data_IF_355798745723
#
_entry.id   IF_355798745723
#
_cell.length_a   1.000
_cell.length_b   1.000
_cell.length_c   1.000
_cell.angle_alpha   90.00
_cell.angle_beta   90.00
_cell.angle_gamma   90.00
#
_symmetry.space_group_name_H-M   'P 1'
#
loop_
_entity.id
_entity.type
_entity.pdbx_description
1 polymer ?
#
# COMPACT_ATOMS: atom_id res chain seq x y z
N UNK A 1 26.64 -45.78 26.71
CA UNK A 1 26.07 -45.57 25.09
C UNK A 1 25.90 -46.36 24.55
N UNK A 2 24.79 -46.09 23.71
CA UNK A 2 24.38 -46.96 22.75
C UNK A 2 24.97 -47.43 21.61
N UNK A 3 25.16 -48.53 21.72
CA UNK A 3 26.00 -49.52 20.56
C UNK A 3 25.48 -49.41 18.78
N UNK A 4 24.58 -48.67 18.93
CA UNK A 4 23.91 -48.75 17.48
C UNK A 4 23.41 -47.20 17.85
N UNK A 5 23.75 -46.41 16.76
CA UNK A 5 23.10 -44.43 16.64
C UNK A 5 22.09 -44.65 15.86
N UNK A 6 21.28 -43.90 16.00
CA UNK A 6 19.75 -44.08 15.02
C UNK A 6 19.79 -42.73 14.43
N UNK A 7 19.90 -42.43 13.31
CA UNK A 7 20.03 -40.93 12.58
C UNK A 7 18.13 -41.12 11.75
N UNK A 8 17.39 -40.16 12.12
CA UNK A 8 16.01 -39.92 11.34
C UNK A 8 16.07 -38.27 11.35
N UNK A 9 14.87 -37.83 10.64
CA UNK A 9 14.47 -36.51 10.35
C UNK A 9 13.99 -36.12 12.15
N UNK A 10 14.57 -35.54 12.65
CA UNK A 10 14.05 -34.47 13.50
C UNK A 10 14.10 -33.19 12.84
N UNK A 11 14.26 -32.62 12.14
CA UNK A 11 14.59 -31.27 10.93
C UNK A 11 13.34 -30.45 11.79
N UNK A 12 13.29 -28.99 11.38
CA UNK A 12 11.31 -28.12 11.39
C UNK A 12 10.55 -28.85 10.32
N UNK A 13 9.48 -28.35 10.28
CA UNK A 13 8.17 -28.36 9.47
C UNK A 13 8.44 -27.24 8.46
N UNK A 14 7.64 -28.14 7.27
CA UNK A 14 7.99 -26.63 5.93
C UNK A 14 9.49 -26.79 5.42
N UNK A 15 10.53 -27.28 6.13
CA UNK A 15 11.86 -27.00 5.02
C UNK A 15 12.17 -27.81 4.01
N UNK A 16 12.90 -27.67 3.01
CA UNK A 16 12.80 -27.88 1.60
C UNK A 16 14.20 -29.32 2.32
N UNK A 17 15.31 -28.42 2.64
CA UNK A 17 16.46 -29.35 3.35
C UNK A 17 17.24 -29.46 4.10
N UNK A 18 17.27 -30.63 5.05
CA UNK A 18 17.67 -29.74 6.17
C UNK A 18 19.85 -30.23 6.85
N UNK A 19 20.66 -30.49 7.16
CA UNK A 19 21.47 -31.11 7.70
C UNK A 19 21.66 -31.32 9.09
N UNK A 20 21.45 -32.70 9.25
CA UNK A 20 21.76 -33.26 10.58
C UNK A 20 22.72 -32.53 10.96
N UNK A 21 22.47 -32.18 12.68
CA UNK A 21 23.69 -31.82 13.04
C UNK A 21 25.08 -32.25 13.73
N UNK A 22 24.92 -33.51 14.26
CA UNK A 22 26.05 -34.21 14.01
C UNK A 22 26.84 -34.79 12.79
N UNK A 23 28.33 -35.17 12.51
CA UNK A 23 28.56 -35.30 11.73
C UNK A 23 29.73 -36.24 12.30
N UNK A 24 29.68 -36.34 13.15
CA UNK A 24 30.34 -37.93 14.00
C UNK A 24 29.70 -39.15 13.72
N UNK A 25 29.77 -40.18 12.11
CA UNK A 25 29.01 -41.10 12.33
C UNK A 25 29.69 -42.35 12.94
N UNK A 26 29.65 -43.26 13.67
CA UNK A 26 29.49 -44.90 13.87
C UNK A 26 29.44 -45.90 12.57
N UNK A 27 30.23 -46.40 12.79
CA UNK A 27 30.11 -47.77 11.79
C UNK A 27 29.05 -48.50 11.76
N UNK A 28 28.12 -48.30 12.25
CA UNK A 28 26.69 -48.85 12.02
C UNK A 28 25.49 -48.60 12.41
N UNK A 29 25.68 -47.02 11.93
CA UNK A 29 24.81 -45.95 12.66
C UNK A 29 23.75 -46.48 11.54
N UNK A 30 22.08 -46.71 12.10
CA UNK A 30 21.02 -46.65 11.18
C UNK A 30 20.20 -45.69 10.78
N UNK A 31 20.08 -45.53 9.19
CA UNK A 31 19.63 -43.91 8.85
C UNK A 31 18.29 -44.53 8.52
N UNK A 32 16.99 -44.23 9.03
CA UNK A 32 15.87 -43.85 8.68
C UNK A 32 15.37 -42.70 7.75
N UNK A 33 15.00 -42.71 6.56
CA UNK A 33 14.24 -41.87 5.75
C UNK A 33 12.91 -42.41 5.77
N UNK A 34 11.85 -41.21 5.81
CA UNK A 34 10.73 -41.57 5.57
C UNK A 34 10.24 -41.33 3.88
N UNK A 35 9.08 -41.87 3.33
CA UNK A 35 8.71 -41.96 2.21
C UNK A 35 8.27 -40.71 1.12
N UNK A 36 8.42 -39.23 1.72
CA UNK A 36 8.14 -37.91 0.95
C UNK A 36 10.20 -37.50 1.53
N UNK A 37 11.07 -38.24 1.47
CA UNK A 37 12.09 -37.54 1.86
C UNK A 37 13.39 -38.57 1.01
N UNK A 38 14.46 -37.97 0.99
CA UNK A 38 15.60 -38.67 0.37
C UNK A 38 17.04 -37.77 0.99
N UNK A 39 17.69 -38.97 1.10
CA UNK A 39 18.78 -38.59 2.05
C UNK A 39 19.96 -38.65 1.97
N UNK A 40 20.91 -37.35 1.51
CA UNK A 40 22.13 -37.41 0.50
C UNK A 40 23.60 -37.00 1.96
N UNK A 41 24.45 -38.21 1.51
CA UNK A 41 25.99 -38.15 2.54
C UNK A 41 27.05 -37.39 1.73
N UNK A 42 27.25 -36.20 2.70
CA UNK A 42 28.33 -35.71 1.93
C UNK A 42 29.64 -35.97 2.97
N UNK A 43 30.79 -35.97 2.27
CA UNK A 43 32.11 -36.40 2.63
C UNK A 43 33.20 -35.93 2.09
N UNK A 44 34.24 -35.15 2.58
CA UNK A 44 35.55 -34.51 2.14
C UNK A 44 34.72 -32.83 0.91
N UNK A 45 33.54 -32.31 1.34
CA UNK A 45 33.17 -31.91 0.29
C UNK A 45 32.57 -32.29 -0.85
N UNK A 46 32.02 -33.55 -1.27
CA UNK A 46 31.65 -34.40 -2.48
C UNK A 46 30.48 -34.76 -1.83
N UNK A 47 29.16 -34.73 -2.76
CA UNK A 47 28.10 -35.79 -2.62
C UNK A 47 28.35 -36.73 -2.73
N UNK A 48 28.23 -38.05 -1.86
CA UNK A 48 28.63 -39.59 -2.11
C UNK A 48 27.16 -40.03 -2.34
N UNK A 49 26.62 -40.79 -1.45
CA UNK A 49 25.59 -41.95 -1.75
C UNK A 49 24.20 -41.11 -1.70
N UNK A 50 23.12 -41.24 -2.32
CA UNK A 50 21.81 -40.80 -2.05
C UNK A 50 20.80 -42.29 -1.44
N UNK A 51 19.98 -42.34 -0.41
CA UNK A 51 19.22 -43.29 0.11
C UNK A 51 17.67 -42.53 -0.22
N UNK A 52 16.98 -43.35 -0.79
CA UNK A 52 15.72 -43.36 -1.03
C UNK A 52 14.73 -43.33 0.42
N UNK A 53 13.22 -43.35 0.37
CA UNK A 53 12.46 -44.15 1.53
C UNK A 53 13.03 -45.74 2.25
N UNK A 54 13.06 -45.60 3.87
CA UNK A 54 13.42 -47.05 3.93
C UNK A 54 14.26 -46.64 5.59
N UNK A 55 14.89 -48.10 5.85
CA UNK A 55 15.96 -48.16 6.63
C UNK A 55 17.14 -48.58 5.97
N UNK A 56 18.14 -47.56 6.40
CA UNK A 56 19.34 -48.17 5.69
C UNK A 56 20.38 -47.97 6.75
N UNK A 57 21.44 -49.03 6.43
CA UNK A 57 22.16 -49.54 7.44
C UNK A 57 23.70 -48.52 6.61
N UNK A 58 24.38 -47.72 7.60
CA UNK A 58 25.55 -47.15 7.22
C UNK A 58 26.95 -47.95 7.58
N UNK A 59 27.17 -48.29 6.40
CA UNK A 59 28.74 -48.84 6.96
C UNK A 59 29.97 -48.62 5.30
N UNK A 60 30.55 -48.32 6.40
CA UNK A 60 32.39 -48.35 5.68
C UNK A 60 32.24 -48.69 4.28
N UNK A 61 31.74 -50.15 4.17
CA UNK A 61 32.24 -51.30 3.44
C UNK A 61 31.11 -50.81 2.09
N UNK A 62 30.28 -50.27 2.20
CA UNK A 62 28.81 -50.58 1.25
C UNK A 62 28.74 -49.17 0.82
N UNK A 63 29.16 -48.07 1.02
CA UNK A 63 29.31 -46.85 -0.14
C UNK A 63 30.42 -46.90 -0.86
N UNK A 64 29.61 -47.20 -2.29
CA UNK A 64 30.70 -48.09 -3.09
C UNK A 64 32.14 -46.79 -3.64
N UNK A 65 32.10 -45.73 -3.39
CA UNK A 65 33.34 -44.81 -4.02
C UNK A 65 34.33 -44.74 -2.23
N UNK A 66 33.98 -45.07 -1.31
CA UNK A 66 34.73 -44.75 -0.27
C UNK A 66 36.18 -46.14 0.44
N UNK A 67 35.53 -46.98 -0.57
CA UNK A 67 36.53 -48.74 -0.40
C UNK A 67 37.95 -48.07 -0.52
N UNK A 68 38.16 -47.02 -1.62
CA UNK A 68 39.56 -47.05 -1.90
C UNK A 68 40.04 -46.43 -0.99
N UNK A 69 39.98 -45.85 0.00
CA UNK A 69 40.70 -44.57 0.92
C UNK A 69 40.71 -45.04 2.49
N UNK A 70 41.47 -46.57 2.78
CA UNK A 70 41.39 -45.81 4.50
C UNK A 70 42.89 -46.48 4.66
N UNK A 71 43.81 -46.51 4.78
CA UNK A 71 45.04 -46.74 6.10
C UNK A 71 45.63 -45.55 6.41
N UNK A 72 45.01 -44.93 7.73
CA UNK A 72 45.73 -44.12 8.50
C UNK A 72 45.54 -43.61 9.79
N UNK A 73 46.27 -43.73 11.08
CA UNK A 73 45.88 -43.64 12.35
C UNK A 73 45.34 -42.16 12.73
N UNK A 74 43.95 -41.57 13.47
CA UNK A 74 43.28 -40.77 13.33
C UNK A 74 42.76 -40.38 15.02
N UNK A 75 44.44 -40.39 15.82
CA UNK A 75 44.21 -39.69 17.23
C UNK A 75 43.32 -39.70 18.34
N UNK A 76 42.13 -40.37 17.92
CA UNK A 76 41.09 -40.42 19.12
C UNK A 76 40.06 -39.86 18.46
N UNK A 77 39.93 -39.22 17.13
CA UNK A 77 38.42 -38.78 16.19
C UNK A 77 38.05 -39.67 15.99
N UNK A 78 36.79 -39.98 15.61
CA UNK A 78 36.20 -40.70 14.30
C UNK A 78 36.84 -40.57 13.18
N UNK A 79 36.97 -41.77 12.26
CA UNK A 79 37.49 -41.21 10.77
C UNK A 79 36.59 -40.91 9.95
N UNK A 80 35.49 -40.69 10.66
CA UNK A 80 33.75 -40.79 9.34
C UNK A 80 33.43 -39.25 9.83
N UNK A 81 34.33 -38.13 9.87
CA UNK A 81 33.37 -37.06 9.39
C UNK A 81 32.12 -37.42 8.09
N UNK A 82 30.99 -36.85 8.32
CA UNK A 82 30.57 -37.21 7.12
C UNK A 82 28.95 -36.40 7.37
N UNK A 83 28.25 -35.29 6.73
CA UNK A 83 27.11 -34.63 7.09
C UNK A 83 25.77 -35.39 5.89
N UNK A 84 24.72 -35.79 6.81
CA UNK A 84 23.83 -36.49 6.44
C UNK A 84 22.52 -35.36 6.60
N UNK A 85 22.28 -35.43 4.83
CA UNK A 85 21.31 -33.92 4.21
C UNK A 85 19.79 -34.38 4.04
N UNK A 86 19.21 -34.67 4.92
CA UNK A 86 17.41 -34.97 4.00
C UNK A 86 16.92 -33.91 3.55
N UNK A 87 16.12 -33.99 2.34
CA UNK A 87 15.30 -33.21 1.39
C UNK A 87 14.14 -34.08 1.51
N UNK A 88 13.05 -33.03 1.81
CA UNK A 88 11.82 -32.97 1.76
C UNK A 88 11.23 -33.03 0.01
N UNK A 89 10.82 -33.72 -0.65
CA UNK A 89 10.30 -34.43 -1.79
C UNK A 89 8.72 -33.82 -1.66
N UNK A 90 8.15 -33.44 -0.56
CA UNK A 90 6.87 -33.28 -0.78
C UNK A 90 6.80 -32.01 -1.58
N UNK A 91 5.15 -32.04 -2.64
CA UNK A 91 4.45 -30.57 -3.03
C UNK A 91 4.81 -29.61 -2.47
N UNK A 92 5.22 -28.81 -2.90
CA UNK A 92 4.51 -27.35 -2.00
C UNK A 92 3.81 -26.58 -3.18
N UNK A 93 2.77 -26.60 -2.53
CA UNK A 93 1.80 -25.96 -3.73
C UNK A 93 1.60 -24.36 -3.27
N UNK A 94 1.73 -23.69 -2.59
CA UNK A 94 0.57 -22.35 -1.76
C UNK A 94 2.53 -21.53 -1.46
N UNK A 95 3.46 -21.64 -2.73
CA UNK A 95 4.49 -20.53 -2.65
C UNK A 95 3.70 -19.54 -3.04
N UNK A 96 3.61 -18.46 -1.87
CA UNK A 96 2.68 -16.73 -2.41
C UNK A 96 4.08 -16.20 -2.63
N UNK A 97 3.60 -15.24 -3.83
CA UNK A 97 4.57 -14.15 -4.66
C UNK A 97 3.96 -13.19 -4.63
N UNK A 98 4.56 -11.82 -4.77
CA UNK A 98 3.96 -10.51 -4.99
C UNK A 98 4.41 -9.86 -6.20
N UNK A 99 4.26 -8.61 -6.47
CA UNK A 99 5.27 -7.55 -6.91
C UNK A 99 6.15 -6.53 -6.22
N UNK A 100 7.29 -6.69 -5.31
CA UNK A 100 7.82 -6.08 -4.55
C UNK A 100 7.91 -4.53 -4.94
N UNK A 101 8.12 -4.10 -6.18
CA UNK A 101 7.75 -2.52 -6.54
C UNK A 101 6.87 -2.65 -8.00
N UNK A 102 5.88 -1.39 -7.64
CA UNK A 102 4.97 -1.21 -8.64
C UNK A 102 5.51 -1.13 -10.41
N UNK A 103 4.35 -1.82 -10.69
CA UNK A 103 4.94 -1.58 -12.51
C UNK A 103 4.18 -0.62 -12.65
N UNK A 104 5.19 0.33 -13.36
CA UNK A 104 4.46 1.67 -13.56
C UNK A 104 4.63 2.01 -15.15
N UNK A 105 2.92 1.78 -16.01
CA UNK A 105 3.21 1.52 -17.32
C UNK A 105 1.67 2.96 -17.48
N UNK A 106 1.84 3.21 -18.99
CA UNK A 106 0.55 4.16 -19.14
C UNK A 106 -0.60 3.15 -19.59
N UNK A 107 -1.78 2.99 -19.65
CA UNK A 107 -2.46 2.13 -19.28
C UNK A 107 -3.31 2.68 -21.41
N UNK A 108 -3.28 1.96 -21.98
CA UNK A 108 -3.57 1.91 -23.33
C UNK A 108 -5.20 2.38 -24.23
N UNK A 109 -6.13 2.41 -23.51
CA UNK A 109 -7.29 3.03 -23.58
C UNK A 109 -7.51 4.27 -22.54
N UNK A 110 -7.12 4.74 -21.55
CA UNK A 110 -7.43 5.98 -20.96
C UNK A 110 -6.32 6.77 -21.32
N UNK A 111 -5.58 6.30 -21.66
CA UNK A 111 -3.92 6.91 -21.94
C UNK A 111 -3.24 8.03 -20.35
N UNK A 112 -3.93 6.99 -19.25
CA UNK A 112 -3.12 7.42 -17.99
C UNK A 112 -2.14 6.53 -17.42
N UNK A 113 -1.71 6.96 -16.85
CA UNK A 113 -0.12 6.89 -16.30
C UNK A 113 -1.01 5.78 -14.52
N UNK A 114 -0.48 4.69 -14.59
CA UNK A 114 -1.06 3.63 -13.32
C UNK A 114 0.27 2.80 -12.96
N UNK A 115 0.28 2.32 -11.76
CA UNK A 115 1.60 1.93 -11.12
C UNK A 115 0.72 0.87 -10.18
N UNK A 116 0.89 -0.44 -10.91
CA UNK A 116 0.01 -1.81 -10.94
C UNK A 116 0.98 -2.95 -10.03
N UNK A 117 0.29 -3.43 -9.19
CA UNK A 117 0.92 -4.81 -8.64
C UNK A 117 0.34 -5.97 -9.21
N UNK A 118 0.85 -7.38 -8.82
CA UNK A 118 0.00 -8.58 -9.04
C UNK A 118 0.67 -9.18 -7.86
N UNK A 119 -0.16 -9.60 -7.51
CA UNK A 119 0.39 -11.25 -6.46
C UNK A 119 0.08 -12.64 -7.18
N UNK A 120 0.38 -13.61 -6.61
CA UNK A 120 -0.58 -15.38 -6.58
C UNK A 120 0.25 -16.26 -6.05
N UNK A 121 0.28 -17.38 -6.99
CA UNK A 121 1.07 -18.35 -5.33
C UNK A 121 2.19 -19.28 -6.87
N UNK A 122 2.83 -20.07 -6.54
CA UNK A 122 3.39 -21.14 -6.81
C UNK A 122 3.32 -22.21 -6.55
N UNK A 123 3.67 -23.37 -7.35
CA UNK A 123 3.93 -24.75 -6.50
C UNK A 123 5.16 -25.49 -7.16
N UNK A 124 6.37 -26.08 -6.47
CA UNK A 124 7.57 -26.61 -6.22
C UNK A 124 7.70 -27.87 -5.66
N UNK A 125 8.32 -28.26 -6.41
CA UNK A 125 8.95 -30.02 -6.10
C UNK A 125 10.12 -29.91 -6.30
N UNK A 126 11.02 -30.91 -5.02
CA UNK A 126 12.46 -31.10 -5.30
C UNK A 126 12.22 -32.10 -6.00
N UNK A 127 13.21 -31.84 -7.68
CA UNK A 127 12.83 -33.02 -8.57
C UNK A 127 14.46 -33.98 -8.44
N UNK A 128 15.53 -33.29 -8.10
CA UNK A 128 16.97 -33.32 -8.07
C UNK A 128 17.80 -33.03 -6.76
N UNK A 129 17.64 -33.76 -5.84
CA UNK A 129 18.11 -33.75 -4.77
C UNK A 129 18.98 -33.10 -4.49
N UNK A 130 20.60 -34.10 -5.65
CA UNK A 130 21.64 -33.60 -5.46
C UNK A 130 21.79 -32.38 -6.37
N UNK A 131 21.15 -31.83 -7.44
CA UNK A 131 21.65 -30.79 -8.28
C UNK A 131 21.22 -29.56 -7.02
N UNK A 132 19.66 -29.54 -6.33
CA UNK A 132 19.19 -29.24 -5.73
C UNK A 132 20.34 -28.42 -4.40
N UNK A 133 20.68 -29.30 -3.61
CA UNK A 133 21.79 -29.23 -2.54
C UNK A 133 22.79 -28.61 -3.08
N UNK A 134 23.42 -28.85 -4.23
CA UNK A 134 25.25 -28.38 -4.66
C UNK A 134 25.06 -26.63 -5.03
N UNK A 135 23.74 -26.64 -5.45
CA UNK A 135 23.42 -25.04 -6.41
C UNK A 135 22.72 -24.64 -5.70
N UNK A 136 22.01 -24.90 -4.72
CA UNK A 136 20.88 -23.95 -3.75
C UNK A 136 20.84 -23.42 -2.05
N UNK A 137 21.58 -24.55 -1.43
CA UNK A 137 21.67 -25.03 -0.27
C UNK A 137 23.34 -24.22 0.55
N UNK A 138 24.37 -24.88 -0.63
CA UNK A 138 25.48 -24.41 -0.27
C UNK A 138 25.74 -24.79 1.08
N UNK A 139 25.86 -23.39 1.82
CA UNK A 139 26.62 -23.60 3.24
C UNK A 139 25.38 -23.46 4.50
N UNK A 140 24.54 -23.56 3.97
CA UNK A 140 23.10 -23.09 5.02
C UNK A 140 22.85 -24.49 5.85
N UNK A 141 21.98 -24.25 6.93
CA UNK A 141 22.23 -25.64 7.83
C UNK A 141 20.47 -26.21 7.62
N UNK A 142 19.75 -25.53 6.79
CA UNK A 142 18.71 -25.98 6.64
C UNK A 142 18.11 -25.00 5.48
N UNK A 143 17.14 -25.37 4.88
CA UNK A 143 17.07 -24.42 3.69
C UNK A 143 15.03 -24.23 3.55
N UNK A 144 14.98 -23.28 3.68
CA UNK A 144 13.28 -23.45 3.99
C UNK A 144 12.51 -22.70 2.69
N UNK A 145 11.05 -22.10 2.44
CA UNK A 145 10.27 -21.31 1.33
C UNK A 145 10.55 -20.11 1.87
N UNK A 146 11.06 -19.18 2.44
CA UNK A 146 11.21 -17.96 2.54
C UNK A 146 12.73 -17.65 2.07
N UNK A 147 13.46 -18.60 1.75
CA UNK A 147 14.79 -18.41 1.61
C UNK A 147 14.84 -18.66 -0.20
N UNK A 148 14.05 -19.73 -0.54
CA UNK A 148 13.65 -20.39 -1.89
C UNK A 148 13.29 -19.20 -3.06
N UNK A 149 11.99 -18.16 -1.79
CA UNK A 149 11.46 -17.17 -2.61
C UNK A 149 12.29 -16.08 -2.59
N UNK A 150 13.29 -15.90 -1.69
CA UNK A 150 14.29 -14.91 -1.85
C UNK A 150 14.85 -14.89 -2.79
N UNK A 151 15.73 -16.08 -2.75
CA UNK A 151 16.71 -16.56 -4.24
C UNK A 151 15.60 -16.25 -5.60
N UNK A 152 14.88 -16.57 -5.50
CA UNK A 152 14.21 -16.45 -6.63
C UNK A 152 13.62 -15.29 -7.34
N UNK A 153 13.40 -14.24 -6.43
CA UNK A 153 12.73 -13.18 -6.20
C UNK A 153 13.22 -12.18 -7.97
N UNK A 154 14.45 -11.94 -7.96
CA UNK A 154 14.79 -11.30 -9.28
C UNK A 154 14.58 -11.97 -10.36
N UNK A 155 14.92 -13.58 -11.24
CA UNK A 155 14.16 -14.09 -12.16
C UNK A 155 12.37 -13.86 -12.23
N UNK A 156 12.01 -14.30 -10.78
CA UNK A 156 9.98 -14.18 -10.61
C UNK A 156 10.10 -12.50 -11.07
N UNK A 157 10.29 -11.80 -10.13
CA UNK A 157 10.17 -10.22 -11.23
C UNK A 157 10.70 -9.41 -11.92
N UNK A 158 11.46 -10.13 -13.02
CA UNK A 158 11.76 -9.88 -14.43
C UNK A 158 11.03 -10.01 -15.74
N UNK A 159 10.79 -11.40 -15.36
CA UNK A 159 9.55 -12.42 -16.55
C UNK A 159 8.07 -11.87 -15.79
N UNK A 160 7.80 -11.41 -14.53
CA UNK A 160 6.83 -11.20 -14.08
C UNK A 160 6.14 -9.48 -14.65
N UNK A 161 7.34 -8.76 -14.43
CA UNK A 161 7.47 -7.70 -15.03
C UNK A 161 7.08 -7.39 -16.58
N UNK A 162 8.05 -8.27 -17.48
CA UNK A 162 7.98 -8.11 -18.73
C UNK A 162 6.58 -8.89 -19.18
N UNK A 163 6.14 -9.83 -18.59
CA UNK A 163 4.94 -10.54 -18.96
C UNK A 163 3.81 -9.83 -19.14
N UNK A 164 3.63 -9.14 -17.84
CA UNK A 164 2.42 -8.03 -17.56
C UNK A 164 2.54 -6.85 -18.32
N UNK A 165 3.78 -6.39 -18.75
CA UNK A 165 3.67 -4.94 -19.25
C UNK A 165 3.49 -5.17 -20.75
N UNK A 166 4.24 -6.42 -21.15
CA UNK A 166 3.88 -6.37 -22.42
C UNK A 166 2.27 -6.89 -23.23
N UNK A 167 1.43 -7.59 -22.47
CA UNK A 167 0.00 -7.83 -22.56
C UNK A 167 -0.56 -6.26 -22.56
N UNK A 168 -0.49 -5.78 -21.80
CA UNK A 168 -0.78 -4.03 -21.55
C UNK A 168 -0.38 -3.50 -22.66
N UNK A 169 0.90 -3.10 -22.96
CA UNK A 169 1.51 -2.12 -24.19
C UNK A 169 1.10 -2.83 -25.61
N UNK A 170 1.96 -3.78 -25.39
CA UNK A 170 1.64 -4.40 -26.83
C UNK A 170 0.42 -4.78 -27.52
N UNK A 171 -0.38 -6.35 -26.60
CA UNK A 171 -1.73 -6.49 -26.73
C UNK A 171 -2.68 -5.17 -27.22
N UNK A 172 -2.55 -4.11 -26.42
CA UNK A 172 -3.23 -3.19 -25.68
C UNK A 172 -4.46 -2.93 -25.31
N UNK A 173 -4.10 -4.25 -23.89
CA UNK A 173 -5.35 -4.34 -23.32
C UNK A 173 -5.53 -3.25 -22.12
N UNK A 174 -6.50 -3.17 -21.58
CA UNK A 174 -6.30 -2.15 -20.15
C UNK A 174 -6.70 -2.82 -19.22
N UNK A 175 -5.97 -1.61 -18.08
CA UNK A 175 -5.63 -2.57 -16.90
C UNK A 175 -6.89 -2.73 -15.90
N UNK A 176 -7.88 -2.12 -16.94
CA UNK A 176 -8.89 -3.11 -15.85
C UNK A 176 -9.70 -4.07 -16.17
N UNK A 177 -8.65 -4.46 -17.40
CA UNK A 177 -9.46 -5.85 -18.32
C UNK A 177 -8.46 -6.63 -17.91
N UNK A 178 -7.06 -6.29 -17.86
CA UNK A 178 -5.87 -7.86 -17.71
C UNK A 178 -6.30 -8.50 -16.63
N UNK A 179 -6.97 -8.91 -15.67
CA UNK A 179 -7.13 -9.97 -14.40
C UNK A 179 -8.60 -11.31 -15.52
N UNK A 180 -9.04 -10.42 -16.64
CA UNK A 180 -9.71 -11.29 -17.94
C UNK A 180 -8.43 -12.69 -18.14
N UNK A 181 -7.20 -12.12 -18.64
CA UNK A 181 -5.99 -12.70 -19.20
C UNK A 181 -5.37 -13.45 -18.27
N UNK A 182 -5.75 -13.63 -16.74
CA UNK A 182 -4.63 -13.81 -15.73
C UNK A 182 -4.06 -15.45 -15.59
N UNK A 183 -4.86 -16.31 -16.40
CA UNK A 183 -5.02 -17.41 -16.39
C UNK A 183 -3.49 -17.75 -17.91
N UNK A 184 -3.92 -16.94 -18.62
CA UNK A 184 -3.18 -16.89 -20.01
C UNK A 184 -1.53 -16.24 -19.30
N UNK A 185 -1.50 -15.23 -18.81
CA UNK A 185 -0.14 -14.65 -17.99
C UNK A 185 0.49 -15.79 -17.17
N UNK A 186 -0.60 -16.75 -16.40
CA UNK A 186 0.03 -17.27 -15.36
C UNK A 186 0.76 -18.52 -16.39
N UNK A 187 0.19 -18.76 -17.57
CA UNK A 187 0.82 -20.16 -18.87
C UNK A 187 2.16 -19.45 -18.90
N UNK A 188 1.95 -18.37 -19.70
CA UNK A 188 3.45 -17.44 -20.27
C UNK A 188 4.36 -17.35 -19.27
N UNK A 189 4.12 -16.92 -17.71
CA UNK A 189 5.27 -16.79 -16.74
C UNK A 189 5.81 -18.16 -16.31
N UNK A 190 5.16 -18.91 -16.30
CA UNK A 190 5.60 -20.34 -15.59
C UNK A 190 6.13 -20.79 -16.95
N UNK A 191 5.91 -21.14 -18.33
CA UNK A 191 6.59 -21.72 -19.63
C UNK A 191 7.99 -20.31 -19.35
N UNK A 192 8.19 -19.12 -19.00
CA UNK A 192 9.32 -18.95 -19.39
C UNK A 192 10.74 -18.60 -18.07
N UNK A 193 10.06 -19.14 -16.91
CA UNK A 193 10.80 -19.70 -15.21
C UNK A 193 11.03 -20.62 -15.12
N UNK A 194 10.10 -22.03 -15.76
CA UNK A 194 10.08 -23.17 -15.32
C UNK A 194 12.20 -24.05 -15.80
N UNK A 195 12.55 -22.90 -17.20
CA UNK A 195 13.46 -23.72 -17.16
C UNK A 195 14.79 -23.29 -16.25
N UNK A 196 14.50 -22.23 -15.56
CA UNK A 196 15.35 -22.14 -14.38
C UNK A 196 15.24 -22.76 -13.25
N UNK A 197 14.21 -23.22 -12.91
CA UNK A 197 14.03 -23.50 -11.53
C UNK A 197 14.76 -25.15 -11.75
N UNK A 198 14.47 -25.75 -13.54
CA UNK A 198 14.50 -26.93 -13.27
C UNK A 198 16.28 -27.48 -13.76
N UNK A 199 17.08 -25.91 -13.61
CA UNK A 199 18.55 -25.85 -13.91
C UNK A 199 19.06 -25.65 -12.59
N UNK A 200 18.05 -26.03 -11.18
CA UNK A 200 18.64 -26.29 -10.35
C UNK A 200 18.04 -27.49 -9.29
N UNK A 201 17.05 -27.74 -9.94
CA UNK A 201 17.14 -29.39 -9.81
C UNK A 201 15.28 -29.26 -9.02
N UNK A 202 14.46 -27.99 -8.86
CA UNK A 202 13.17 -28.17 -9.34
C UNK A 202 12.47 -28.11 -10.12
N UNK A 203 11.22 -28.66 -9.88
CA UNK A 203 9.74 -28.62 -10.82
C UNK A 203 9.05 -27.27 -10.44
N UNK A 204 9.04 -26.47 -11.49
CA UNK A 204 7.46 -25.81 -11.42
C UNK A 204 6.15 -26.14 -11.64
N UNK A 205 5.31 -26.76 -10.64
CA UNK A 205 4.34 -27.59 -10.78
C UNK A 205 2.90 -26.50 -11.37
N UNK A 206 3.11 -25.69 -10.60
CA UNK A 206 1.86 -24.97 -11.43
C UNK A 206 2.49 -23.10 -11.30
N UNK A 207 1.46 -22.22 -11.45
CA UNK A 207 2.03 -20.69 -11.61
C UNK A 207 0.70 -20.12 -11.58
N UNK A 208 0.41 -19.72 -10.89
CA UNK A 208 -0.87 -18.27 -11.08
C UNK A 208 -0.99 -17.30 -10.70
N UNK A 209 -1.51 -16.10 -11.20
CA UNK A 209 -1.42 -14.92 -10.99
C UNK A 209 -3.23 -15.08 -10.55
N UNK A 210 -3.37 -14.45 -9.06
CA UNK A 210 -4.34 -14.44 -7.99
C UNK A 210 -5.42 -12.79 -8.54
N UNK A 211 -4.40 -12.27 -8.99
CA UNK A 211 -4.58 -10.41 -9.12
C UNK A 211 -3.65 -9.77 -9.31
N UNK A 212 -4.40 -8.82 -10.28
CA UNK A 212 -3.26 -7.57 -11.20
C UNK A 212 -4.06 -6.55 -10.68
N UNK A 213 -4.03 -5.41 -9.57
CA UNK A 213 -4.55 -4.47 -9.12
C UNK A 213 -3.76 -3.25 -9.44
N UNK A 214 -4.36 -2.18 -9.34
CA UNK A 214 -3.53 -0.58 -8.84
C UNK A 214 -4.44 -0.50 -7.54
N UNK A 215 -3.00 0.04 -6.91
CA UNK A 215 -3.28 0.08 -5.41
C UNK A 215 -4.27 1.61 -4.79
N UNK A 216 -5.18 1.45 -4.44
CA UNK A 216 -6.30 1.89 -3.50
C UNK A 216 -6.17 3.40 -3.42
N UNK A 217 -4.90 3.67 -2.86
CA UNK A 217 -4.52 4.85 -2.69
C UNK A 217 -3.70 5.62 -3.73
N UNK A 218 -3.50 5.19 -5.13
CA UNK A 218 -2.84 5.72 -6.31
C UNK A 218 -4.12 6.78 -7.05
N UNK A 219 -3.59 8.07 -6.80
CA UNK A 219 -4.16 9.23 -7.80
C UNK A 219 -4.84 8.78 -8.73
N UNK A 220 -3.97 8.04 -9.14
CA UNK A 220 -4.69 7.35 -11.07
C UNK A 220 -5.65 6.96 -10.57
N UNK A 221 -5.96 5.72 -9.97
CA UNK A 221 -6.92 4.44 -9.65
C UNK A 221 -7.77 5.06 -9.16
N UNK A 222 -7.86 6.51 -8.61
CA UNK A 222 -9.03 6.74 -8.08
C UNK A 222 -9.94 7.50 -9.06
N UNK A 223 -8.95 8.68 -9.89
CA UNK A 223 -9.52 9.14 -10.92
C UNK A 223 -10.20 8.46 -12.05
N UNK A 224 -9.46 7.23 -12.42
CA UNK A 224 -10.35 6.31 -13.24
C UNK A 224 -11.10 5.80 -12.63
N UNK A 225 -11.42 5.13 -11.52
CA UNK A 225 -12.59 4.74 -10.90
C UNK A 225 -13.58 5.97 -10.84
N UNK A 226 -13.59 7.21 -10.50
CA UNK A 226 -14.64 8.34 -10.60
C UNK A 226 -15.10 8.75 -12.57
N UNK A 227 -14.16 8.68 -12.84
CA UNK A 227 -14.36 8.98 -14.72
C UNK A 227 -15.40 7.74 -15.28
N UNK A 228 -14.83 6.54 -14.77
CA UNK A 228 -15.83 5.55 -15.28
C UNK A 228 -17.29 5.24 -14.72
N UNK A 229 -16.99 5.27 -12.86
CA UNK A 229 -18.72 5.65 -12.76
C UNK A 229 -19.19 6.37 -13.16
N UNK A 230 -18.59 8.46 -13.37
CA UNK A 230 -19.59 9.05 -14.06
C UNK A 230 -20.00 9.07 -15.64
N UNK A 231 -18.81 8.23 -16.34
CA UNK A 231 -19.66 7.42 -18.07
C UNK A 231 -20.49 6.50 -17.73
N UNK A 232 -20.48 6.06 -16.17
CA UNK A 232 -21.47 4.90 -16.07
C UNK A 232 -22.82 5.27 -15.82
N UNK A 233 -23.09 6.60 -15.06
CA UNK A 233 -24.16 7.27 -14.65
C UNK A 233 -24.80 8.15 -15.67
N UNK A 234 -23.68 8.74 -16.71
CA UNK A 234 -24.30 9.66 -17.91
C UNK A 234 -25.08 8.21 -18.65
N UNK A 235 -24.24 6.96 -18.92
CA UNK A 235 -24.96 5.81 -19.72
C UNK A 235 -25.60 5.72 -19.52
N UNK A 236 -26.38 4.97 -18.21
CA UNK A 236 -27.93 4.72 -17.37
C UNK A 236 -28.41 5.98 -17.51
N UNK A 237 -28.73 7.29 -17.35
CA UNK A 237 -29.41 7.89 -17.00
C UNK A 237 -30.09 8.73 -18.57
N UNK A 238 -28.38 8.78 -19.57
CA UNK A 238 -29.03 9.04 -20.74
C UNK A 238 -28.54 10.20 -20.98
N UNK A 239 -28.03 10.62 -20.62
CA UNK A 239 -27.53 12.47 -20.78
C UNK A 239 -25.93 12.35 -20.92
N UNK A 240 -25.82 13.46 -22.35
CA UNK A 240 -24.50 13.50 -22.13
C UNK A 240 -23.10 14.56 -21.35
N UNK A 241 -22.42 14.60 -21.35
CA UNK A 241 -21.31 15.78 -20.87
C UNK A 241 -21.91 17.17 -21.08
N UNK A 242 -22.21 17.19 -22.10
CA UNK A 242 -22.93 18.46 -22.61
C UNK A 242 -24.13 18.73 -21.89
N UNK A 243 -24.73 17.77 -21.72
CA UNK A 243 -26.22 18.25 -21.10
C UNK A 243 -26.08 18.53 -19.54
N UNK A 244 -25.50 17.54 -18.98
CA UNK A 244 -24.81 18.16 -17.80
C UNK A 244 -24.39 19.29 -17.07
N UNK A 245 -23.36 19.32 -18.14
CA UNK A 245 -23.32 21.16 -17.55
C UNK A 245 -24.16 22.13 -17.96
N UNK A 246 -24.56 21.94 -18.78
CA UNK A 246 -26.08 22.83 -19.24
C UNK A 246 -26.92 22.77 -17.63
N UNK A 247 -27.20 21.41 -17.51
CA UNK A 247 -28.13 21.66 -16.13
C UNK A 247 -27.29 22.23 -15.40
N UNK A 248 -26.12 22.27 -14.75
CA UNK A 248 -25.42 22.73 -13.60
C UNK A 248 -25.64 24.28 -13.65
N UNK A 249 -25.11 24.36 -15.03
CA UNK A 249 -25.13 26.09 -15.24
C UNK A 249 -26.57 26.59 -15.17
N UNK A 250 -28.00 26.10 -15.66
CA UNK A 250 -29.39 26.18 -15.11
C UNK A 250 -29.59 25.83 -13.74
N UNK A 251 -29.13 25.43 -12.93
CA UNK A 251 -29.03 25.31 -11.32
C UNK A 251 -28.66 26.40 -10.63
N UNK A 252 -27.34 26.56 -11.06
CA UNK A 252 -26.36 27.52 -10.63
C UNK A 252 -26.76 28.75 -10.98
N UNK A 253 -27.71 29.21 -11.39
CA UNK A 253 -28.37 30.45 -11.88
C UNK A 253 -29.98 30.25 -11.19
N UNK A 254 -30.58 29.53 -11.28
CA UNK A 254 -31.66 29.13 -10.49
C UNK A 254 -31.30 29.29 -9.06
N UNK A 255 -30.49 28.52 -8.42
CA UNK A 255 -29.39 29.30 -6.92
C UNK A 255 -29.44 30.31 -6.95
N UNK A 256 -29.19 31.48 -7.84
CA UNK A 256 -29.11 32.64 -8.15
C UNK A 256 -29.33 33.61 -8.37
N UNK A 257 -30.60 33.93 -8.22
CA UNK A 257 -31.37 34.52 -8.98
C UNK A 257 -31.31 36.22 -9.64
N UNK A 258 -30.73 36.77 -8.49
CA UNK A 258 -29.68 38.11 -8.36
C UNK A 258 -28.66 38.44 -8.87
N UNK A 259 -28.17 37.61 -9.94
CA UNK A 259 -26.84 38.32 -10.42
C UNK A 259 -27.66 38.44 -11.86
N UNK A 260 -26.55 39.89 -12.15
CA UNK A 260 -27.11 40.63 -13.45
C UNK A 260 -26.21 39.80 -14.46
N UNK A 261 -25.48 38.67 -14.16
CA UNK A 261 -25.02 37.40 -15.47
C UNK A 261 -25.89 36.59 -15.72
N UNK A 262 -27.15 36.66 -15.31
CA UNK A 262 -28.76 35.46 -15.98
C UNK A 262 -28.67 36.33 -17.64
N UNK A 263 -28.87 37.66 -17.44
CA UNK A 263 -29.34 38.02 -19.14
C UNK A 263 -28.26 37.79 -20.04
N UNK A 264 -27.03 37.38 -19.94
CA UNK A 264 -25.84 36.75 -20.79
C UNK A 264 -25.71 35.36 -21.07
N UNK A 265 -25.80 34.56 -20.43
CA UNK A 265 -26.06 33.39 -20.62
C UNK A 265 -27.63 32.76 -20.97
N UNK A 266 -28.53 33.53 -20.86
CA UNK A 266 -30.06 33.08 -21.47
C UNK A 266 -29.95 33.02 -23.00
N UNK A 267 -28.54 34.60 -23.43
CA UNK A 267 -29.17 35.34 -24.72
C UNK A 267 -28.15 34.43 -25.85
N UNK A 268 -27.62 33.46 -25.48
CA UNK A 268 -27.07 32.59 -26.38
C UNK A 268 -27.52 31.14 -26.63
N UNK A 269 -28.77 30.23 -25.53
CA UNK A 269 -29.56 29.51 -25.79
C UNK A 269 -30.15 28.85 -26.70
N UNK A 270 -31.36 30.07 -26.53
CA UNK A 270 -32.62 30.34 -27.10
C UNK A 270 -32.59 30.29 -28.81
N UNK A 271 -31.97 29.51 -29.41
CA UNK A 271 -32.07 29.42 -31.34
C UNK A 271 -33.49 30.62 -31.35
N UNK A 272 -33.15 31.74 -32.09
CA UNK A 272 -34.11 32.22 -32.91
C UNK A 272 -35.02 31.28 -34.05
N UNK A 273 -36.17 31.95 -33.18
CA UNK A 273 -37.60 31.85 -33.99
C UNK A 273 -37.80 33.54 -34.24
N UNK A 274 -37.79 33.45 -35.78
CA UNK A 274 -38.38 34.94 -36.48
C UNK A 274 -39.38 34.90 -36.24
N UNK A 275 -39.33 36.05 -35.29
CA UNK A 275 -41.01 36.64 -35.71
C UNK A 275 -41.51 38.12 -34.74
N UNK A 276 -40.58 38.51 -33.75
CA UNK A 276 -41.46 39.88 -32.63
C UNK A 276 -40.37 41.01 -32.96
N UNK A 277 -39.81 41.05 -34.04
CA UNK A 277 -38.98 42.87 -33.66
C UNK A 277 -40.09 44.09 -34.05
N UNK A 278 -41.30 43.81 -34.46
CA UNK A 278 -41.74 44.70 -34.93
C UNK A 278 -42.31 45.70 -33.96
N UNK A 279 -43.07 45.48 -32.50
CA UNK A 279 -43.96 46.22 -31.69
C UNK A 279 -42.84 46.94 -30.68
N UNK A 280 -41.79 46.53 -30.26
CA UNK A 280 -40.74 47.42 -29.37
C UNK A 280 -40.09 48.44 -29.98
N UNK A 281 -39.95 49.02 -30.93
CA UNK A 281 -39.33 49.95 -31.53
C UNK A 281 -40.19 51.20 -31.50
N UNK A 282 -41.05 51.26 -31.66
CA UNK A 282 -42.69 52.01 -30.98
C UNK A 282 -42.42 52.86 -29.74
N UNK A 283 -42.35 52.16 -28.87
CA UNK A 283 -42.29 51.93 -27.36
C UNK A 283 -41.12 53.18 -27.10
N UNK A 284 -40.33 52.61 -27.85
CA UNK A 284 -38.50 53.39 -27.18
C UNK A 284 -38.83 54.84 -27.90
N UNK A 285 -39.61 55.40 -28.57
CA UNK A 285 -39.34 56.90 -29.42
C UNK A 285 -40.32 57.59 -28.57
N UNK A 286 -41.14 57.09 -27.16
CA UNK A 286 -41.52 58.21 -26.38
C UNK A 286 -41.76 58.00 -25.15
N UNK A 287 -39.92 57.51 -24.94
CA UNK A 287 -39.73 58.16 -23.71
C UNK A 287 -37.99 59.62 -23.98
N UNK A 288 -38.04 59.64 -24.90
CA UNK A 288 -36.91 60.45 -25.38
C UNK A 288 -36.97 62.18 -25.06
N UNK A 289 -38.25 62.37 -24.43
CA UNK A 289 -38.74 63.84 -24.19
C UNK A 289 -39.04 64.12 -22.59
N UNK A 290 -38.68 64.71 -21.90
CA UNK A 290 -38.49 64.96 -20.49
C UNK A 290 -37.27 64.42 -19.84
N UNK A 291 -36.39 64.71 -19.20
CA UNK A 291 -35.52 64.91 -18.37
C UNK A 291 -34.34 65.80 -18.45
N UNK A 292 -34.74 67.51 -17.63
CA UNK A 292 -33.96 68.11 -17.33
C UNK A 292 -32.80 68.24 -16.50
N UNK A 293 -31.42 68.79 -17.02
CA UNK A 293 -30.22 69.00 -16.74
C UNK A 293 -30.14 69.76 -15.24
N UNK A 294 -30.22 69.95 -14.15
CA UNK A 294 -29.54 70.60 -13.13
C UNK A 294 -28.65 69.84 -12.02
N UNK A 295 -27.34 71.09 -12.05
CA UNK A 295 -26.20 70.13 -11.25
C UNK A 295 -26.08 70.06 -9.59
N UNK A 296 -25.33 69.76 -9.02
CA UNK A 296 -24.46 69.71 -8.01
C UNK A 296 -25.32 68.94 -6.51
N UNK A 297 -25.12 68.63 -6.19
CA UNK A 297 -24.98 68.35 -4.39
C UNK A 297 -24.64 66.85 -4.78
N UNK A 298 -23.83 66.30 -3.33
CA UNK A 298 -23.23 65.15 -2.81
C UNK A 298 -23.54 64.20 -2.25
N UNK A 299 -24.04 63.70 -3.25
CA UNK A 299 -24.45 62.28 -2.73
C UNK A 299 -23.10 61.18 -3.09
N UNK A 300 -22.75 61.15 -1.99
CA UNK A 300 -21.54 59.89 -1.66
C UNK A 300 -22.52 58.42 -1.92
N UNK A 301 -22.50 57.54 -3.25
CA UNK A 301 -23.25 56.47 -2.61
C UNK A 301 -22.23 56.14 -2.26
N UNK A 302 -21.95 55.22 -0.91
CA UNK A 302 -21.04 54.60 0.09
C UNK A 302 -21.51 52.80 -0.65
N UNK A 303 -19.73 52.92 -1.66
CA UNK A 303 -19.46 51.05 -2.46
C UNK A 303 -18.60 50.69 -1.01
N UNK A 304 -18.91 49.32 -1.12
CA UNK A 304 -17.82 48.82 -0.68
C UNK A 304 -17.06 47.65 -1.36
N UNK A 305 -16.07 47.93 -1.38
CA UNK A 305 -14.66 47.05 -2.23
C UNK A 305 -15.24 45.30 -2.00
N UNK A 306 -14.89 44.18 -2.66
CA UNK A 306 -14.93 43.03 -2.41
C UNK A 306 -13.35 42.43 -1.82
N UNK A 307 -13.45 42.39 -0.85
CA UNK A 307 -11.71 41.95 -0.35
C UNK A 307 -11.29 40.25 -0.99
N UNK A 308 -12.16 39.42 -1.76
CA UNK A 308 -11.17 38.94 -2.37
C UNK A 308 -11.04 39.10 -3.88
N UNK A 309 -11.91 39.90 -4.61
CA UNK A 309 -11.87 40.23 -6.36
C UNK A 309 -11.41 41.66 -6.59
N UNK A 310 -11.60 42.65 -5.47
CA UNK A 310 -11.83 44.41 -5.82
C UNK A 310 -13.13 44.97 -6.24
N UNK A 311 -13.84 44.18 -6.68
CA UNK A 311 -14.97 44.74 -7.35
C UNK A 311 -16.04 45.48 -6.22
N UNK A 312 -16.43 47.00 -6.90
CA UNK A 312 -16.76 47.35 -5.73
C UNK A 312 -18.52 46.81 -5.80
N UNK A 313 -19.05 47.46 -4.99
CA UNK A 313 -19.99 46.76 -4.94
C UNK A 313 -21.44 47.87 -3.96
N UNK A 314 -22.62 47.79 -3.87
CA UNK A 314 -23.29 48.84 -3.72
C UNK A 314 -23.28 48.65 -2.06
N UNK A 315 -23.62 49.65 -1.24
CA UNK A 315 -23.16 49.63 0.40
C UNK A 315 -23.88 48.17 1.00
N UNK A 316 -25.45 48.28 0.13
CA UNK A 316 -26.05 47.26 1.02
C UNK A 316 -25.89 45.35 0.37
N UNK A 317 -25.10 45.77 -1.16
CA UNK A 317 -24.74 44.66 -1.18
C UNK A 317 -24.56 43.52 -0.37
N UNK A 318 -24.88 42.33 -0.08
CA UNK A 318 -24.93 41.09 0.75
C UNK A 318 -23.89 39.97 0.41
N UNK A 319 -23.47 40.12 -1.06
CA UNK A 319 -23.13 39.21 -1.61
C UNK A 319 -21.95 40.27 -3.28
N UNK A 320 -20.64 39.78 -3.19
CA UNK A 320 -20.37 40.06 -4.37
C UNK A 320 -20.98 40.04 -5.74
N UNK A 321 -21.08 40.81 -6.36
CA UNK A 321 -21.61 40.78 -7.82
C UNK A 321 -20.71 40.52 -8.71
N UNK A 322 -19.03 40.37 -8.68
CA UNK A 322 -18.23 39.94 -9.63
C UNK A 322 -18.09 38.61 -8.87
N UNK A 323 -17.70 37.92 -8.11
CA UNK A 323 -16.98 36.76 -7.55
C UNK A 323 -18.48 35.66 -6.90
N UNK A 324 -19.14 36.13 -6.18
CA UNK A 324 -20.08 35.64 -5.36
C UNK A 324 -19.89 35.20 -3.89
N UNK A 325 -19.07 35.81 -3.96
CA UNK A 325 -18.91 36.00 -2.52
C UNK A 325 -19.42 36.57 -1.01
N UNK A 326 -19.41 36.95 0.10
CA UNK A 326 -19.97 37.43 1.02
C UNK A 326 -19.71 38.96 0.65
N UNK A 327 -19.44 40.27 0.37
CA UNK A 327 -19.35 41.29 0.75
C UNK A 327 -19.71 42.22 1.99
N UNK A 328 -19.08 41.55 3.32
CA UNK A 328 -19.24 41.59 4.76
C UNK A 328 -19.15 42.93 4.79
N UNK A 329 -20.30 43.34 5.49
CA UNK A 329 -20.43 44.93 6.30
C UNK A 329 -19.86 43.99 7.65
N UNK A 330 -18.60 44.37 8.29
CA UNK A 330 -18.36 45.17 9.30
C UNK A 330 -18.54 44.63 10.38
N UNK A 331 -18.94 43.60 10.65
CA UNK A 331 -18.67 41.84 11.61
C UNK A 331 -17.25 41.29 11.43
N UNK A 332 -16.36 41.40 12.27
CA UNK A 332 -15.47 40.28 12.73
C UNK A 332 -15.79 38.73 12.58
N UNK A 333 -15.79 38.33 11.73
CA UNK A 333 -15.56 36.68 11.90
C UNK A 333 -15.25 36.56 13.35
N UNK A 334 -16.23 36.43 14.48
CA UNK A 334 -16.10 35.39 15.28
C UNK A 334 -15.08 34.03 14.99
N UNK A 335 -15.12 33.79 13.82
CA UNK A 335 -13.66 33.04 14.19
C UNK A 335 -13.53 33.02 15.06
N UNK A 336 -14.00 31.89 15.93
CA UNK A 336 -13.46 31.81 17.45
C UNK A 336 -11.83 31.66 17.41
N UNK A 337 -11.29 32.83 18.02
CA UNK A 337 -9.84 32.81 18.35
C UNK A 337 -9.74 31.64 19.79
N UNK A 338 -9.01 30.94 19.15
CA UNK A 338 -8.15 29.69 19.64
C UNK A 338 -7.29 30.18 21.02
N UNK A 339 -7.21 29.68 22.07
CA UNK A 339 -5.90 30.26 22.97
C UNK A 339 -5.07 28.83 22.54
N UNK A 340 -3.50 29.70 22.86
CA UNK A 340 -2.33 29.53 22.64
C UNK A 340 -2.57 28.08 23.91
N UNK A 341 -2.34 27.33 23.95
CA UNK A 341 -1.89 25.74 25.43
C UNK A 341 -0.67 26.55 25.78
N UNK A 342 0.19 27.09 25.15
CA UNK A 342 1.49 27.08 25.90
C UNK A 342 1.74 29.01 27.06
N UNK A 343 1.05 29.63 26.16
CA UNK A 343 0.90 31.16 26.55
C UNK A 343 -0.29 31.86 26.65
N UNK A 344 -1.22 31.20 26.09
CA UNK A 344 -2.85 31.65 26.42
C UNK A 344 -3.13 33.12 25.22
N UNK A 345 -2.18 33.31 24.76
CA UNK A 345 -2.60 34.21 24.11
C UNK A 345 -3.77 33.78 22.97
N UNK A 346 -4.50 34.59 22.61
CA UNK A 346 -5.06 34.43 21.41
C UNK A 346 -4.85 34.06 20.42
N UNK A 347 -4.96 32.94 18.91
CA UNK A 347 -4.16 32.47 17.83
C UNK A 347 -5.54 33.08 16.73
N UNK A 348 -5.57 33.94 15.71
CA UNK A 348 -6.01 33.98 14.97
C UNK A 348 -6.35 32.75 13.71
N UNK A 349 -7.61 32.80 13.38
CA UNK A 349 -8.00 31.88 12.93
C UNK A 349 -7.48 31.54 11.44
N UNK A 350 -6.53 30.56 10.99
CA UNK A 350 -5.72 29.79 9.54
C UNK A 350 -4.19 30.49 9.86
N UNK A 351 -3.40 30.79 10.93
CA UNK A 351 -2.41 30.92 11.42
C UNK A 351 -1.85 29.17 11.75
N UNK A 352 -0.73 29.24 11.39
CA UNK A 352 -0.04 27.67 11.38
C UNK A 352 0.87 27.70 12.84
N UNK A 353 1.29 28.50 13.44
CA UNK A 353 2.12 29.62 14.41
C UNK A 353 1.26 30.20 15.73
N UNK A 354 1.72 30.45 16.86
CA UNK A 354 1.18 31.70 17.54
C UNK A 354 2.03 33.05 17.37
N UNK A 355 1.36 33.85 17.14
CA UNK A 355 1.63 34.91 16.99
C UNK A 355 3.03 35.71 18.42
N UNK A 356 2.78 35.43 19.07
CA UNK A 356 3.15 35.37 20.39
C UNK A 356 4.82 34.82 20.72
N UNK A 357 4.57 33.77 21.04
CA UNK A 357 5.63 32.66 21.20
C UNK A 357 6.00 31.33 20.27
N UNK A 358 5.71 31.49 19.15
CA UNK A 358 6.26 31.04 17.88
C UNK A 358 5.92 29.53 17.66
N UNK A 359 5.43 29.06 18.61
CA UNK A 359 5.04 27.57 18.70
C UNK A 359 3.78 27.18 17.96
N UNK A 360 4.47 25.84 17.04
CA UNK A 360 3.44 25.48 15.93
C UNK A 360 1.81 25.28 16.45
N UNK A 361 0.69 25.44 15.76
CA UNK A 361 -0.48 25.51 15.99
C UNK A 361 -1.15 24.06 16.05
N UNK A 362 -1.60 23.29 17.10
CA UNK A 362 -1.13 21.66 17.38
C UNK A 362 -3.00 21.87 17.22
N UNK A 363 -4.27 21.52 16.28
CA UNK A 363 -5.52 22.10 16.19
C UNK A 363 -6.02 20.48 17.01
N UNK A 364 -6.79 20.39 18.66
CA UNK A 364 -8.11 19.91 18.61
C UNK A 364 -8.76 19.13 17.14
N UNK A 365 -8.94 17.74 17.12
CA UNK A 365 -9.93 17.47 15.96
C UNK A 365 -11.07 17.86 16.13
N UNK A 366 -11.77 17.85 17.14
CA UNK A 366 -13.01 17.83 18.26
C UNK A 366 -13.39 19.33 18.01
N UNK A 367 -12.66 19.88 18.40
CA UNK A 367 -13.13 21.96 18.62
C UNK A 367 -12.08 22.21 18.16
N UNK A 368 -10.83 22.13 17.78
CA UNK A 368 -10.12 23.61 16.94
C UNK A 368 -9.16 24.00 17.95
N UNK A 369 -9.46 23.77 19.22
CA UNK A 369 -8.20 24.16 20.42
C UNK A 369 -6.81 23.81 20.42
N UNK A 370 -5.89 24.66 20.72
CA UNK A 370 -4.67 24.38 20.37
C UNK A 370 -4.45 23.39 21.57
N UNK A 371 -3.94 22.35 21.39
CA UNK A 371 -3.33 21.33 22.10
C UNK A 371 -1.98 21.11 22.88
N UNK A 372 -1.24 20.67 23.82
CA UNK A 372 -0.34 20.48 23.76
C UNK A 372 0.15 18.99 23.01
N UNK A 373 1.62 19.07 22.43
CA UNK A 373 2.54 17.85 21.81
C UNK A 373 2.02 16.76 22.50
N UNK A 374 1.98 16.75 23.21
CA UNK A 374 1.82 15.11 24.13
C UNK A 374 0.88 15.20 24.69
N UNK A 375 -0.39 15.87 24.99
CA UNK A 375 -1.75 15.83 25.41
C UNK A 375 -2.37 14.83 24.98
N UNK A 376 -2.81 14.06 25.99
CA UNK A 376 -3.60 12.94 25.79
C UNK A 376 -5.13 13.21 25.58
N UNK A 377 -5.53 14.28 26.29
CA UNK A 377 -6.61 14.90 25.97
C UNK A 377 -6.89 16.40 26.22
N UNK A 378 -8.06 16.54 24.94
CA UNK A 378 -8.06 18.14 25.43
C UNK A 378 -7.99 19.05 26.10
N UNK A 379 -7.38 19.80 26.88
CA UNK A 379 -8.52 20.80 27.69
C UNK A 379 -9.62 21.44 28.33
N UNK A 380 -10.03 21.64 26.41
CA UNK A 380 -10.95 22.61 26.53
C UNK A 380 -11.95 21.96 26.58
N UNK A 381 -12.34 20.57 25.32
CA UNK A 381 -13.34 20.30 25.29
C UNK A 381 -13.58 18.62 25.40
N UNK A 382 -12.13 17.92 26.94
CA UNK A 382 -12.05 16.67 26.92
C UNK A 382 -12.04 15.58 26.44
N UNK A 383 -12.06 15.63 24.95
CA UNK A 383 -11.63 14.91 24.24
C UNK A 383 -10.50 13.94 24.19
N UNK A 384 -9.72 12.83 23.99
CA UNK A 384 -8.84 12.22 23.42
C UNK A 384 -8.08 12.56 22.39
N UNK A 385 -6.92 12.79 22.18
CA UNK A 385 -6.17 13.45 21.16
C UNK A 385 -5.10 11.85 20.59
N UNK A 386 -5.80 11.31 19.25
CA UNK A 386 -5.42 10.65 18.47
C UNK A 386 -3.75 10.35 18.56
N UNK A 387 -3.28 9.26 19.19
CA UNK A 387 -1.88 8.82 19.36
C UNK A 387 -1.56 8.12 17.71
N UNK A 388 -0.32 8.21 17.42
CA UNK A 388 0.52 7.73 16.30
C UNK A 388 1.11 6.24 16.42
N UNK A 389 0.60 5.19 16.01
CA UNK A 389 1.07 4.09 15.88
C UNK A 389 2.70 3.96 16.05
N UNK A 390 3.51 3.14 17.26
CA UNK A 390 5.18 3.56 17.33
C UNK A 390 5.93 2.67 15.64
N UNK A 391 4.79 1.73 15.10
CA UNK A 391 5.43 0.90 14.40
C UNK A 391 5.16 1.10 12.92
N UNK A 392 4.02 1.95 12.62
CA UNK A 392 3.23 2.00 11.49
C UNK A 392 2.65 3.79 10.71
N UNK A 393 2.44 4.53 11.97
CA UNK A 393 2.06 5.98 12.21
C UNK A 393 0.79 6.02 12.37
N UNK A 394 0.20 4.92 11.94
CA UNK A 394 -1.72 5.19 11.99
C UNK A 394 -2.26 5.59 13.07
N UNK A 395 -3.55 6.69 13.15
CA UNK A 395 -3.87 7.02 14.57
C UNK A 395 -4.80 6.43 15.22
N UNK A 396 -4.45 6.33 16.45
CA UNK A 396 -5.12 5.35 17.51
C UNK A 396 -6.11 5.85 18.39
N UNK A 397 -6.96 5.60 18.35
CA UNK A 397 -8.03 5.59 19.39
C UNK A 397 -7.87 5.20 20.65
N UNK A 398 -8.60 5.99 22.07
CA UNK A 398 -8.53 5.68 23.34
C UNK A 398 -8.01 4.27 23.98
N UNK A 399 -8.62 3.52 23.60
CA UNK A 399 -8.70 2.16 23.78
C UNK A 399 -8.00 0.76 23.47
N UNK A 400 -7.19 1.32 21.76
CA UNK A 400 -6.42 0.00 20.88
C UNK A 400 -5.38 -0.43 21.62
N UNK A 401 -5.88 -1.70 22.11
CA UNK A 401 -4.75 -2.56 22.72
C UNK A 401 -3.67 -2.94 21.17
N UNK A 402 -4.12 -2.43 20.33
CA UNK A 402 -3.39 -3.20 18.88
C UNK A 402 -3.98 -2.14 18.17
N UNK A 403 -2.72 -1.81 17.10
CA UNK A 403 -3.08 -1.56 15.94
C UNK A 403 -4.16 -1.23 14.99
N UNK A 404 -4.99 -1.29 14.63
CA UNK A 404 -5.65 -1.54 13.13
C UNK A 404 -5.14 -2.14 12.19
N UNK A 405 -3.74 -1.08 11.88
CA UNK A 405 -3.16 -1.27 10.46
C UNK A 405 -2.26 -2.27 10.46
N UNK A 406 -1.79 -2.43 11.65
CA UNK A 406 0.13 -3.05 11.77
C UNK A 406 -0.60 -4.34 12.37
N UNK A 407 -1.33 -4.33 13.33
CA UNK A 407 -1.63 -5.49 14.55
C UNK A 407 -0.63 -5.68 15.84
N UNK A 408 0.11 -4.47 15.72
CA UNK A 408 1.21 -4.43 16.74
C UNK A 408 0.41 -3.86 17.46
N UNK A 409 0.94 -4.51 19.09
CA UNK A 409 0.29 -4.20 20.80
C UNK A 409 0.47 -2.57 20.46
N UNK A 410 -0.04 -1.98 21.51
CA UNK A 410 0.39 -0.15 21.83
C UNK A 410 0.28 -0.71 23.25
N UNK A 411 0.36 -1.49 23.81
CA UNK A 411 0.69 -2.06 25.52
C UNK A 411 1.97 -1.82 25.49
N UNK A 412 2.94 -0.86 26.19
CA UNK A 412 3.91 -0.88 26.64
C UNK A 412 4.13 -1.84 27.66
N UNK A 413 4.89 -2.44 27.17
CA UNK A 413 5.69 -3.66 28.52
C UNK A 413 7.33 -3.37 28.89
N UNK A 414 7.56 -3.92 30.15
CA UNK A 414 8.93 -3.21 30.52
C UNK A 414 9.85 -4.48 29.88
N UNK A 415 10.53 -4.63 28.83
CA UNK A 415 11.73 -4.94 28.29
C UNK A 415 12.44 -6.41 29.32
N UNK A 416 12.52 -6.47 30.86
CA UNK A 416 13.27 -7.44 31.39
C UNK A 416 11.90 -8.23 32.05
N UNK A 417 10.70 -7.94 32.56
CA UNK A 417 9.58 -8.30 32.94
C UNK A 417 8.43 -8.74 32.45
N UNK A 418 8.37 -8.27 31.26
CA UNK A 418 7.08 -7.82 30.23
C UNK A 418 5.47 -7.13 31.18
N UNK A 419 6.10 -6.80 31.83
CA UNK A 419 4.43 -5.83 32.62
C UNK A 419 4.73 -4.89 32.27
N UNK A 420 3.40 -4.34 32.14
CA UNK A 420 2.30 -3.78 31.08
C UNK A 420 2.77 -2.27 32.23
N UNK A 421 3.04 -1.04 31.35
CA UNK A 421 4.44 0.15 31.65
C UNK A 421 2.80 1.20 31.30
N UNK A 422 2.62 2.34 32.41
CA UNK A 422 2.52 3.48 31.60
C UNK A 422 2.95 4.44 30.74
N UNK A 423 2.43 5.39 29.93
CA UNK A 423 3.06 6.04 29.66
C UNK A 423 4.07 7.34 30.17
N UNK A 424 5.27 7.81 30.30
CA UNK A 424 6.12 8.43 31.29
C UNK A 424 6.40 7.90 32.58
N UNK A 425 6.70 6.93 32.81
CA UNK A 425 6.89 6.10 34.02
C UNK A 425 8.40 5.76 33.46
N UNK A 426 8.66 5.92 34.51
CA UNK A 426 10.67 5.86 34.58
C UNK A 426 11.10 4.72 34.81
N UNK A 427 10.47 3.99 35.55
CA UNK A 427 10.95 2.69 36.55
C UNK A 427 10.06 1.86 36.15
N UNK A 428 10.10 0.72 36.01
CA UNK A 428 9.53 -0.30 36.23
C UNK A 428 8.86 -1.10 37.49
N UNK A 429 7.54 -0.56 37.66
CA UNK A 429 7.02 -1.18 39.28
C UNK A 429 6.79 -2.58 39.78
N UNK A 430 7.55 -3.17 38.76
CA UNK A 430 7.56 -4.66 39.16
C UNK A 430 9.39 -5.18 39.30
N UNK A 431 9.81 -4.93 38.54
CA UNK A 431 10.90 -5.16 38.38
C UNK A 431 11.88 -3.93 38.80
N UNK A 432 12.24 -2.88 39.02
CA UNK A 432 12.52 -1.81 39.36
C UNK A 432 13.58 -1.33 37.94
N UNK A 433 13.21 -1.98 36.97
CA UNK A 433 14.25 -1.69 36.03
C UNK A 433 13.82 -0.41 35.37
N UNK A 434 14.93 0.55 34.96
CA UNK A 434 14.61 1.88 33.91
C UNK A 434 13.95 1.33 32.60
N UNK A 435 12.99 2.40 32.40
CA UNK A 435 12.64 2.65 31.13
C UNK A 435 13.37 3.48 30.30
N UNK A 436 13.39 3.05 29.31
CA UNK A 436 14.02 4.08 28.24
C UNK A 436 12.86 4.58 27.31
#
# INVERSE_FOLDING_TARGET
MAIIEVIKYDGPPGVFAWCYPNQELGTWTQLIVNESQEVILFKGGQALDLFTAGRHTLNTANIPILSNIVNLPFGGKSPFAAEVWFVNKLRSLDVKWGTNSPIQLQDPKYNILVSLRAFGQFGVQIEDSRKFLLKMVGTLPSFDQNTLVKYFRGVLMSNIHEIISSYIVHKKISVVEINAYAAEISKHIHGAIAPAFQDIGLSLLNFYVDSINIPDNDPAAIRLKEALAKKAEMDIIGYTYHQERSFDTLEGVAKNPGSNSGFIGAGLGVGMGLGMVNPMYDAMNRISGEVNIQGSGDLAVAQKACSKCGNLNHSEAVYCSGCGQPVRTGQQDTAAMMMCSDCGNPIPPNSKFCLHYGDPYHPCPSCGQDVAVDAESCSSCGKFMPRPCRECGESLNEQAKFCPSCGSSTVLKCGSCDHEIKPGQKFCMECGNKLT
#
